data_IF_194154552778
#
_entry.id   IF_194154552778
#
_cell.length_a   1.000
_cell.length_b   1.000
_cell.length_c   1.000
_cell.angle_alpha   90.00
_cell.angle_beta   90.00
_cell.angle_gamma   90.00
#
_symmetry.space_group_name_H-M   'P 1'
#
loop_
_entity.id
_entity.type
_entity.pdbx_description
1 polymer ?
#
# COMPACT_ATOMS: atom_id res chain seq x y z
N UNK A 1 37.67 -7.41 -2.50
CA UNK A 1 37.34 -6.04 -2.24
C UNK A 1 37.38 -5.67 -1.11
N UNK A 2 38.60 -4.63 -0.98
CA UNK A 2 38.45 -3.76 0.28
C UNK A 2 37.22 -3.16 1.36
N UNK A 3 37.00 -2.92 2.63
CA UNK A 3 36.28 -2.33 3.36
C UNK A 3 35.82 -0.88 2.60
N UNK A 4 37.24 -0.34 2.01
CA UNK A 4 37.25 0.97 1.64
C UNK A 4 36.42 1.00 0.27
N UNK A 5 36.67 0.05 -0.36
CA UNK A 5 36.16 -0.06 -1.80
C UNK A 5 34.49 -0.03 -1.78
N UNK A 6 33.98 -0.84 -1.03
CA UNK A 6 32.38 -1.12 -0.54
C UNK A 6 31.84 0.18 -0.44
N UNK A 7 32.33 0.76 0.68
CA UNK A 7 31.98 2.20 0.84
C UNK A 7 32.05 2.95 0.10
N UNK A 8 33.25 3.29 -1.33
CA UNK A 8 32.99 4.24 -1.94
C UNK A 8 32.03 3.93 -2.94
N UNK A 9 31.60 2.47 -3.03
CA UNK A 9 30.47 1.91 -4.10
C UNK A 9 28.64 2.88 -3.22
N UNK A 10 29.18 2.71 -2.27
CA UNK A 10 27.66 2.62 -1.52
C UNK A 10 27.42 4.27 -1.55
N UNK A 11 28.32 5.05 -1.39
CA UNK A 11 28.19 7.04 -1.79
C UNK A 11 28.14 7.20 -2.93
N UNK A 12 28.53 6.37 -4.33
CA UNK A 12 28.23 6.78 -5.54
C UNK A 12 26.85 6.16 -5.72
N UNK A 13 26.06 5.06 -5.37
CA UNK A 13 24.83 4.89 -5.27
C UNK A 13 23.84 5.40 -4.30
N UNK A 14 24.58 6.22 -3.79
CA UNK A 14 23.64 7.09 -2.61
C UNK A 14 23.32 8.05 -3.51
N UNK A 15 24.22 9.01 -4.38
CA UNK A 15 24.45 10.26 -5.14
C UNK A 15 23.28 9.94 -6.20
N UNK A 16 23.18 9.08 -6.90
CA UNK A 16 22.42 8.06 -7.61
C UNK A 16 21.34 8.42 -7.54
N UNK A 17 21.16 7.76 -6.88
CA UNK A 17 19.63 7.43 -6.17
C UNK A 17 18.63 8.77 -5.65
N UNK A 18 19.55 10.18 -5.07
CA UNK A 18 19.53 11.24 -4.29
C UNK A 18 18.37 12.02 -5.96
N UNK A 19 19.66 11.86 -6.99
CA UNK A 19 19.38 12.74 -8.16
C UNK A 19 18.57 12.33 -9.00
N UNK A 20 18.09 10.71 -8.94
CA UNK A 20 17.32 10.35 -9.54
C UNK A 20 15.76 10.62 -9.66
N UNK A 21 15.41 10.41 -7.90
CA UNK A 21 14.39 11.04 -6.86
C UNK A 21 14.47 12.27 -7.21
N UNK A 22 15.06 13.01 -7.45
CA UNK A 22 15.37 14.78 -7.53
C UNK A 22 14.76 15.28 -8.74
N UNK A 23 15.12 14.66 -9.65
CA UNK A 23 14.71 14.63 -11.13
C UNK A 23 13.57 14.28 -11.31
N UNK A 24 12.85 13.24 -10.64
CA UNK A 24 11.41 13.02 -10.27
C UNK A 24 10.34 14.08 -10.44
N UNK A 25 11.03 14.25 -8.86
CA UNK A 25 10.05 15.40 -8.25
C UNK A 25 10.32 16.53 -9.07
N UNK A 26 11.25 16.91 -9.46
CA UNK A 26 11.51 18.29 -10.40
C UNK A 26 10.38 17.98 -11.60
N UNK A 27 10.64 17.06 -12.70
CA UNK A 27 9.62 16.41 -13.44
C UNK A 27 8.43 16.33 -13.13
N UNK A 28 7.74 15.63 -11.85
CA UNK A 28 6.59 15.99 -11.46
C UNK A 28 6.05 17.61 -10.72
N UNK A 29 6.51 18.22 -10.76
CA UNK A 29 6.80 19.81 -10.30
C UNK A 29 6.29 20.41 -11.34
N UNK A 30 6.94 20.12 -12.81
CA UNK A 30 6.58 20.93 -14.09
C UNK A 30 5.28 20.71 -14.60
N UNK A 31 5.10 19.17 -14.30
CA UNK A 31 3.43 18.60 -14.34
C UNK A 31 2.79 19.14 -13.45
N UNK A 32 2.81 19.41 -12.45
CA UNK A 32 1.54 19.31 -11.09
C UNK A 32 0.46 19.67 -11.56
N UNK A 33 -0.10 20.59 -12.01
CA UNK A 33 -1.30 20.66 -12.32
C UNK A 33 -2.56 19.78 -13.24
N UNK A 34 -1.40 18.80 -14.27
CA UNK A 34 -2.15 17.35 -15.22
C UNK A 34 -2.38 16.78 -13.94
N UNK A 35 -1.21 16.33 -12.51
CA UNK A 35 -1.25 15.37 -11.46
C UNK A 35 -2.72 16.09 -10.60
N UNK A 36 -3.34 16.81 -10.39
CA UNK A 36 -4.08 17.34 -9.78
C UNK A 36 -5.22 17.15 -10.47
N UNK A 37 -5.71 16.90 -11.50
CA UNK A 37 -6.46 17.32 -12.84
C UNK A 37 -7.14 15.35 -12.72
N UNK A 38 -6.03 14.67 -12.60
CA UNK A 38 -5.79 13.29 -12.82
C UNK A 38 -6.26 12.68 -11.69
N UNK A 39 -5.56 12.83 -9.95
CA UNK A 39 -5.94 12.54 -8.97
C UNK A 39 -7.63 13.27 -8.67
N UNK A 40 -7.88 14.21 -9.06
CA UNK A 40 -9.45 14.77 -8.60
C UNK A 40 -10.41 13.94 -9.70
N UNK A 41 -10.32 13.45 -10.41
CA UNK A 41 -10.96 12.27 -11.39
C UNK A 41 -12.14 11.81 -10.41
N UNK A 42 -11.84 11.09 -9.76
CA UNK A 42 -12.65 10.03 -8.52
C UNK A 42 -13.87 10.81 -7.93
N UNK A 43 -13.40 12.16 -7.13
CA UNK A 43 -14.05 13.31 -6.72
C UNK A 43 -15.15 13.50 -7.46
N UNK A 44 -15.01 14.11 -9.01
CA UNK A 44 -15.67 14.97 -9.85
C UNK A 44 -17.04 13.66 -9.82
N UNK A 45 -16.51 12.47 -9.52
CA UNK A 45 -17.65 11.31 -10.09
C UNK A 45 -19.07 11.52 -9.13
N UNK A 46 -18.46 11.86 -7.78
CA UNK A 46 -18.87 11.48 -6.85
C UNK A 46 -19.72 13.32 -6.68
N UNK A 47 -19.65 14.29 -7.30
CA UNK A 47 -20.50 15.21 -6.65
C UNK A 47 -19.95 16.29 -5.68
N UNK A 48 -18.95 15.76 -5.02
CA UNK A 48 -18.27 16.20 -3.84
C UNK A 48 -17.95 17.58 -3.85
N UNK A 49 -18.08 19.05 -3.30
CA UNK A 49 -17.60 20.80 -3.77
C UNK A 49 -16.64 20.63 -2.99
N UNK A 50 -15.53 21.13 -3.03
CA UNK A 50 -14.08 21.01 -2.44
C UNK A 50 -14.41 22.97 -2.11
N UNK A 51 -14.09 22.51 -0.45
CA UNK A 51 -14.01 24.05 -0.02
C UNK A 51 -12.96 24.71 0.22
N UNK A 52 -12.25 25.46 -0.29
CA UNK A 52 -10.45 26.12 0.22
C UNK A 52 -10.81 26.85 1.51
N UNK A 53 -10.07 26.34 2.18
CA UNK A 53 -10.24 26.61 4.08
C UNK A 53 -9.30 27.93 3.49
N UNK A 54 -8.07 27.78 3.13
CA UNK A 54 -7.23 29.11 3.19
C UNK A 54 -6.55 29.67 1.32
N UNK A 55 -6.58 30.64 1.29
CA UNK A 55 -5.17 30.92 0.04
C UNK A 55 -4.58 30.18 -0.18
N UNK A 56 -3.63 30.04 0.44
CA UNK A 56 -2.13 29.30 0.81
C UNK A 56 -2.25 27.60 0.66
N UNK A 57 -3.95 26.99 1.24
CA UNK A 57 -3.71 25.70 1.22
C UNK A 57 -3.57 24.61 -0.35
N UNK A 58 -3.69 25.42 -0.79
CA UNK A 58 -3.61 24.54 -2.75
C UNK A 58 -1.72 25.03 -2.80
N UNK A 59 -1.11 25.77 -2.63
CA UNK A 59 -0.32 25.46 -2.78
C UNK A 59 0.79 24.88 -2.09
N UNK A 60 0.53 25.02 -0.73
CA UNK A 60 1.30 23.77 0.04
C UNK A 60 0.73 22.06 -0.74
N UNK A 61 -0.57 21.95 -0.87
CA UNK A 61 -1.09 20.97 -1.21
C UNK A 61 -0.42 19.92 -2.37
N UNK A 62 -0.12 21.30 -3.39
CA UNK A 62 0.56 21.23 -4.74
C UNK A 62 2.01 20.46 -4.49
N UNK A 63 2.99 21.26 -3.54
CA UNK A 63 4.62 20.94 -3.33
C UNK A 63 3.96 19.48 -2.42
N UNK A 64 3.47 19.01 -1.37
CA UNK A 64 2.89 17.75 -1.02
C UNK A 64 3.06 16.76 -2.00
N UNK A 65 1.93 16.91 -3.02
CA UNK A 65 1.56 15.83 -4.32
C UNK A 65 2.84 15.54 -4.94
N UNK A 66 3.27 17.21 -5.49
CA UNK A 66 4.65 16.56 -6.39
C UNK A 66 5.65 16.20 -5.88
N UNK A 67 5.93 16.26 -4.63
CA UNK A 67 7.00 15.59 -3.50
C UNK A 67 6.88 13.98 -3.91
N UNK A 68 5.20 13.18 -3.28
CA UNK A 68 5.13 12.05 -3.10
C UNK A 68 5.12 11.27 -4.41
N UNK A 69 4.27 12.44 -5.16
CA UNK A 69 4.37 11.37 -6.79
C UNK A 69 5.82 11.08 -7.51
N UNK A 70 6.70 12.86 -6.86
CA UNK A 70 7.78 11.92 -7.28
C UNK A 70 8.99 10.92 -7.11
N UNK A 71 8.54 10.85 -5.50
CA UNK A 71 9.04 9.77 -4.66
C UNK A 71 8.35 8.61 -5.24
N UNK A 72 7.23 8.19 -5.72
CA UNK A 72 6.56 7.21 -5.82
C UNK A 72 7.18 6.84 -7.23
N UNK A 73 7.27 7.60 -8.59
CA UNK A 73 8.04 7.22 -9.48
C UNK A 73 9.28 6.64 -9.48
N UNK A 74 9.94 7.52 -8.54
CA UNK A 74 11.74 7.26 -8.04
C UNK A 74 11.99 5.79 -7.24
N UNK A 75 10.82 5.21 -7.08
CA UNK A 75 10.60 4.21 -5.93
C UNK A 75 11.37 2.98 -6.72
N UNK A 76 11.13 2.62 -7.71
CA UNK A 76 11.76 1.42 -8.79
C UNK A 76 13.21 1.84 -8.98
N UNK A 77 13.64 3.48 -9.12
CA UNK A 77 14.77 3.44 -9.45
C UNK A 77 16.02 3.13 -7.88
N UNK A 78 15.43 3.77 -7.00
CA UNK A 78 15.47 3.83 -5.54
C UNK A 78 15.75 2.34 -5.40
N UNK A 79 14.85 1.24 -5.62
CA UNK A 79 15.51 -0.46 -5.22
C UNK A 79 15.96 -0.65 -6.45
N UNK A 80 16.23 -0.42 -7.34
CA UNK A 80 17.51 -1.03 -8.12
C UNK A 80 19.09 -0.75 -7.74
N UNK A 81 18.63 0.23 -7.11
CA UNK A 81 20.05 0.89 -6.57
C UNK A 81 20.59 0.20 -5.36
N UNK A 82 19.92 0.19 -4.49
CA UNK A 82 19.66 -0.46 -3.29
C UNK A 82 20.23 -2.14 -3.77
N UNK A 83 19.78 -2.94 -4.25
CA UNK A 83 19.70 -4.13 -4.97
C UNK A 83 21.29 -4.14 -5.72
N UNK A 84 21.72 -3.10 -6.30
CA UNK A 84 22.88 -3.22 -6.86
C UNK A 84 24.03 -2.84 -5.94
N UNK A 85 23.97 -2.16 -5.00
CA UNK A 85 24.15 -2.44 -3.90
C UNK A 85 24.99 -3.81 -3.46
N UNK A 86 24.26 -4.43 -3.12
CA UNK A 86 23.96 -6.45 -2.66
C UNK A 86 24.86 -7.21 -3.63
N UNK A 87 24.25 -6.44 -4.67
CA UNK A 87 25.19 -7.51 -6.35
C UNK A 87 26.61 -7.86 -5.92
N UNK A 88 27.50 -7.02 -5.04
CA UNK A 88 28.92 -7.43 -5.39
C UNK A 88 29.00 -8.75 -3.91
N UNK A 89 27.88 -8.87 -3.05
CA UNK A 89 28.37 -9.56 -1.99
C UNK A 89 27.75 -11.32 -2.65
N UNK A 90 26.90 -11.35 -3.54
CA UNK A 90 26.46 -12.68 -4.04
C UNK A 90 26.93 -13.56 -4.68
N UNK A 91 27.15 -14.66 -4.95
CA UNK A 91 27.35 -15.35 -5.82
C UNK A 91 27.07 -15.77 -7.42
N UNK A 92 27.60 -16.23 -8.50
CA UNK A 92 27.40 -16.02 -9.92
C UNK A 92 25.63 -16.32 -9.70
N UNK A 93 26.12 -17.79 -9.95
CA UNK A 93 24.63 -18.38 -9.45
C UNK A 93 23.03 -17.52 -9.17
N UNK A 94 23.73 -16.82 -8.27
CA UNK A 94 22.52 -16.25 -7.00
C UNK A 94 22.37 -14.47 -8.01
N UNK A 95 23.13 -14.22 -8.68
CA UNK A 95 23.00 -13.35 -9.95
C UNK A 95 22.08 -12.98 -11.00
N UNK A 96 21.88 -14.16 -11.26
CA UNK A 96 20.90 -14.64 -12.25
C UNK A 96 19.48 -13.99 -12.11
N UNK A 97 18.99 -14.51 -10.28
CA UNK A 97 17.52 -14.03 -9.82
C UNK A 97 17.26 -12.92 -9.91
N UNK A 98 18.76 -12.46 -9.28
CA UNK A 98 18.11 -10.91 -8.97
C UNK A 98 17.14 -10.10 -10.21
N UNK A 99 17.71 -10.08 -11.21
CA UNK A 99 17.46 -9.57 -12.48
C UNK A 99 15.75 -9.59 -12.72
N UNK A 100 15.26 -10.86 -12.62
CA UNK A 100 14.00 -10.79 -13.00
C UNK A 100 12.80 -10.70 -11.64
N UNK A 101 13.53 -10.75 -10.40
CA UNK A 101 13.08 -9.97 -8.78
C UNK A 101 12.95 -8.86 -9.17
N UNK A 102 13.50 -7.83 -9.56
CA UNK A 102 13.81 -6.34 -9.80
C UNK A 102 12.93 -5.54 -10.97
N UNK A 103 12.69 -6.40 -12.05
CA UNK A 103 11.84 -6.25 -12.81
C UNK A 103 10.25 -6.49 -12.50
N UNK A 104 10.37 -7.36 -11.77
CA UNK A 104 8.88 -8.40 -11.04
C UNK A 104 8.13 -6.89 -9.88
N UNK A 105 8.98 -6.70 -9.85
CA UNK A 105 8.86 -5.59 -7.87
C UNK A 105 8.56 -4.78 -8.30
N UNK A 106 9.11 -3.74 -10.18
CA UNK A 106 9.14 -2.39 -10.36
C UNK A 106 7.77 -2.40 -11.46
N UNK A 107 6.65 -3.37 -11.91
CA UNK A 107 5.96 -3.49 -12.57
C UNK A 107 4.91 -4.06 -11.33
N UNK A 108 4.74 -4.79 -10.23
CA UNK A 108 4.14 -4.39 -9.43
C UNK A 108 4.05 -3.75 -7.94
N UNK A 109 4.98 -2.48 -8.39
CA UNK A 109 4.79 -1.18 -7.85
C UNK A 109 3.72 -0.77 -8.70
N UNK A 110 4.17 -0.36 -9.75
CA UNK A 110 3.23 0.35 -10.86
C UNK A 110 1.82 -0.39 -10.79
N UNK A 111 1.28 -1.07 -10.59
CA UNK A 111 0.00 -2.11 -10.42
C UNK A 111 -0.59 -1.83 -9.29
N UNK A 112 0.07 -1.56 -8.70
CA UNK A 112 -0.29 -1.52 -7.09
C UNK A 112 -0.89 0.14 -7.12
N UNK A 113 -0.23 1.03 -7.32
CA UNK A 113 -0.35 2.35 -8.00
C UNK A 113 -1.74 2.61 -8.50
N UNK A 114 -1.57 1.97 -9.69
CA UNK A 114 -2.80 1.97 -10.40
C UNK A 114 -4.20 1.20 -9.60
N UNK A 115 -3.92 -0.33 -8.71
CA UNK A 115 -4.63 -0.62 -8.17
C UNK A 115 -5.58 0.21 -6.91
N UNK A 116 -4.69 1.04 -6.38
CA UNK A 116 -4.66 2.01 -5.35
C UNK A 116 -5.59 2.91 -6.01
N UNK A 117 -5.22 3.64 -6.71
CA UNK A 117 -6.17 4.72 -7.39
C UNK A 117 -7.21 4.48 -8.03
N UNK A 118 -7.79 2.90 -8.87
CA UNK A 118 -8.97 2.67 -9.33
C UNK A 118 -10.00 2.11 -8.43
N UNK A 119 -9.33 1.11 -7.32
CA UNK A 119 -9.96 0.62 -6.57
C UNK A 119 -10.12 0.96 -5.09
N UNK A 120 -9.03 1.03 -4.75
CA UNK A 120 -9.04 1.54 -3.16
C UNK A 120 -9.71 3.29 -2.95
N UNK A 121 -9.49 4.20 -3.78
CA UNK A 121 -9.53 5.86 -3.49
C UNK A 121 -11.16 5.89 -3.58
N UNK A 122 -12.01 5.14 -4.53
CA UNK A 122 -13.64 5.00 -5.16
C UNK A 122 -14.27 4.39 -3.48
N UNK A 123 -13.64 3.20 -3.42
CA UNK A 123 -14.45 3.10 -1.99
C UNK A 123 -13.91 3.33 -0.96
N UNK A 124 -12.95 4.08 -0.76
CA UNK A 124 -12.78 4.89 0.42
C UNK A 124 -14.01 6.23 0.70
N UNK A 125 -13.56 6.78 -0.54
CA UNK A 125 -14.82 7.66 -0.92
C UNK A 125 -15.98 7.51 -0.95
N UNK A 126 -16.74 6.46 -1.18
CA UNK A 126 -17.92 5.61 -1.03
C UNK A 126 -18.08 5.52 0.70
N UNK A 127 -17.20 4.95 1.55
CA UNK A 127 -17.40 4.65 2.49
C UNK A 127 -17.98 5.83 2.93
N UNK A 128 -16.98 7.16 2.94
CA UNK A 128 -17.17 8.26 3.89
C UNK A 128 -18.16 8.95 3.20
N UNK A 129 -18.74 8.93 1.91
CA UNK A 129 -20.03 9.61 1.80
C UNK A 129 -21.04 8.79 2.33
N UNK A 130 -21.52 7.56 2.48
CA UNK A 130 -22.66 6.82 2.96
C UNK A 130 -22.42 7.41 4.83
N UNK A 131 -21.57 6.75 5.05
CA UNK A 131 -21.26 7.55 6.88
C UNK A 131 -21.55 8.75 7.29
N UNK A 132 -21.34 9.62 5.93
CA UNK A 132 -22.07 11.15 6.54
C UNK A 132 -23.20 11.33 6.15
N UNK A 133 -23.87 10.25 5.37
CA UNK A 133 -25.57 10.58 4.97
C UNK A 133 -26.32 10.67 6.41
N UNK A 134 -27.11 11.81 6.21
CA UNK A 134 -28.43 11.93 7.35
C UNK A 134 -27.51 13.22 8.54
N UNK A 135 -26.34 13.33 8.67
CA UNK A 135 -25.69 14.44 9.71
C UNK A 135 -25.06 15.44 9.75
N UNK A 136 -24.45 15.66 8.23
CA UNK A 136 -23.88 16.97 7.94
C UNK A 136 -23.57 17.22 6.47
N UNK A 137 -23.07 18.45 6.06
CA UNK A 137 -23.44 18.77 4.65
C UNK A 137 -21.93 18.50 4.18
N UNK A 138 -21.71 17.32 2.81
CA UNK A 138 -20.08 16.70 2.84
C UNK A 138 -19.59 17.33 2.10
N UNK A 139 -18.64 18.44 3.03
CA UNK A 139 -17.93 19.90 2.27
C UNK A 139 -16.52 18.95 2.79
N UNK A 140 -15.36 18.95 2.14
CA UNK A 140 -14.29 18.26 1.72
C UNK A 140 -13.49 19.26 1.76
N UNK A 141 -12.30 19.23 2.84
CA UNK A 141 -10.71 20.23 2.50
C UNK A 141 -10.07 18.98 1.25
N UNK A 142 -9.31 20.15 0.20
CA UNK A 142 -8.55 19.71 -0.94
C UNK A 142 -7.36 19.12 0.38
N UNK A 143 -6.62 19.81 0.77
CA UNK A 143 -5.55 18.88 1.47
C UNK A 143 -5.75 17.85 2.31
N UNK A 144 -6.86 17.51 2.90
CA UNK A 144 -7.09 16.23 3.41
C UNK A 144 -7.35 15.01 2.26
N UNK A 145 -8.33 15.89 1.41
CA UNK A 145 -8.73 14.71 0.27
C UNK A 145 -7.33 14.03 -0.42
N UNK A 146 -5.78 14.99 -0.66
CA UNK A 146 -4.89 14.34 -1.34
C UNK A 146 -4.27 13.53 -0.41
N UNK A 147 -3.80 14.31 1.10
CA UNK A 147 -2.98 13.41 1.77
C UNK A 147 -3.43 12.19 2.31
N UNK A 148 -4.89 11.76 2.19
CA UNK A 148 -5.89 10.02 1.82
C UNK A 148 -5.18 9.94 0.74
N UNK A 149 -4.87 10.20 -0.40
CA UNK A 149 -5.03 9.63 -1.39
C UNK A 149 -3.62 9.01 -1.87
N UNK A 150 -2.99 9.83 -1.27
CA UNK A 150 -0.88 10.06 -0.99
C UNK A 150 -0.53 8.87 -0.23
N UNK A 151 -1.25 8.87 0.76
CA UNK A 151 -0.98 7.44 2.12
C UNK A 151 -1.28 6.14 1.53
N UNK A 152 -2.56 6.23 0.83
CA UNK A 152 -3.22 5.13 0.19
C UNK A 152 -1.77 4.88 -1.07
N UNK A 153 -1.47 5.38 -1.86
CA UNK A 153 -0.96 4.79 -2.68
C UNK A 153 0.19 4.33 -2.41
N UNK A 154 0.99 5.32 -1.01
CA UNK A 154 2.17 4.91 -0.60
C UNK A 154 2.24 4.15 0.34
N UNK A 155 1.30 3.50 0.95
CA UNK A 155 1.02 2.44 1.33
C UNK A 155 1.40 1.35 0.84
N UNK A 156 -0.12 1.17 -0.12
CA UNK A 156 -0.03 -0.09 -0.89
C UNK A 156 0.97 -0.42 -1.81
N UNK A 157 1.74 0.58 -2.29
CA UNK A 157 2.88 0.41 -3.63
C UNK A 157 3.96 -0.27 -2.61
N UNK A 158 4.06 0.34 -1.18
CA UNK A 158 5.32 -0.67 -0.42
C UNK A 158 4.90 -1.89 0.18
N UNK A 159 3.10 -1.97 -0.09
CA UNK A 159 2.52 -3.94 0.60
C UNK A 159 3.14 -4.61 -0.87
N UNK A 160 2.92 -4.02 -1.80
CA UNK A 160 3.22 -4.89 -2.97
C UNK A 160 4.65 -5.27 -3.09
N UNK A 161 5.55 -4.35 -2.97
CA UNK A 161 7.17 -4.48 -3.04
C UNK A 161 7.85 -5.66 -1.69
N UNK A 162 7.02 -5.43 -0.54
CA UNK A 162 7.05 -6.49 0.28
C UNK A 162 6.87 -7.54 -0.06
N UNK A 163 5.67 -8.01 -0.09
CA UNK A 163 5.02 -8.86 -0.97
C UNK A 163 6.18 -9.84 -1.89
N UNK A 164 6.54 -9.21 -3.15
CA UNK A 164 7.55 -9.32 -4.25
C UNK A 164 8.85 -10.24 -3.64
N UNK A 165 9.37 -9.71 -2.64
CA UNK A 165 10.74 -9.68 -1.78
C UNK A 165 10.28 -11.09 -1.61
N UNK A 166 9.29 -11.10 -0.44
CA UNK A 166 9.23 -12.40 0.74
C UNK A 166 8.83 -13.73 -0.36
N UNK A 167 7.50 -13.26 -1.19
CA UNK A 167 6.97 -14.54 -2.38
C UNK A 167 8.24 -15.13 -3.56
N UNK A 168 9.05 -14.58 -3.70
CA UNK A 168 10.38 -15.48 -4.53
C UNK A 168 11.36 -15.27 -3.65
N UNK A 169 11.75 -15.23 -2.83
CA UNK A 169 12.39 -15.54 -1.85
C UNK A 169 12.10 -17.05 -1.10
N UNK A 170 10.81 -17.35 -0.91
CA UNK A 170 10.16 -18.21 -0.88
C UNK A 170 10.39 -19.60 -1.69
N UNK A 171 10.36 -19.14 -3.00
CA UNK A 171 10.22 -20.05 -4.28
C UNK A 171 11.65 -20.66 -4.36
N UNK A 172 13.21 -19.44 -4.13
CA UNK A 172 14.22 -19.86 -3.66
C UNK A 172 15.03 -20.85 -2.92
N UNK A 173 14.67 -20.53 -1.16
CA UNK A 173 14.60 -21.50 -0.25
C UNK A 173 13.76 -22.87 -0.45
N UNK A 174 12.56 -22.75 -0.99
CA UNK A 174 11.65 -24.48 -1.32
C UNK A 174 11.39 -24.08 -2.55
N UNK A 175 12.19 -24.62 -3.18
CA UNK A 175 12.05 -25.35 -4.63
C UNK A 175 11.07 -26.67 -4.54
N UNK A 176 9.42 -25.92 -5.17
CA UNK A 176 8.44 -26.59 -5.08
C UNK A 176 8.55 -28.24 -5.17
N UNK A 177 8.62 -28.86 -4.00
CA UNK A 177 8.73 -29.91 -3.35
C UNK A 177 8.45 -30.39 -1.87
N UNK A 178 7.77 -29.30 -1.22
CA UNK A 178 6.75 -30.02 0.13
C UNK A 178 5.29 -29.76 -0.01
N UNK A 179 4.43 -30.32 -0.12
CA UNK A 179 3.06 -30.44 0.24
C UNK A 179 2.31 -30.13 1.19
N UNK A 180 3.40 -29.56 2.71
CA UNK A 180 2.80 -28.96 3.69
C UNK A 180 3.79 -27.64 4.29
N UNK A 181 2.93 -26.29 3.91
CA UNK A 181 3.23 -25.49 4.60
C UNK A 181 2.40 -24.19 4.26
N UNK A 182 0.89 -24.56 3.92
CA UNK A 182 0.14 -22.93 3.86
C UNK A 182 -0.40 -22.40 4.85
N UNK A 183 -0.93 -23.16 6.35
CA UNK A 183 -1.38 -22.69 6.96
C UNK A 183 -0.40 -22.13 8.34
N UNK A 184 0.64 -21.58 8.45
CA UNK A 184 1.71 -20.67 8.90
C UNK A 184 1.72 -19.40 8.24
N UNK A 185 1.44 -19.05 7.14
CA UNK A 185 1.95 -17.64 6.32
C UNK A 185 0.53 -16.76 6.76
N UNK A 186 -0.24 -17.41 6.65
CA UNK A 186 -2.02 -16.85 7.14
C UNK A 186 -1.21 -16.36 8.62
N UNK A 187 -0.85 -16.69 9.73
CA UNK A 187 -0.41 -16.28 10.68
C UNK A 187 0.82 -15.24 10.90
N UNK A 188 1.64 -15.34 10.31
CA UNK A 188 2.54 -14.18 9.77
C UNK A 188 1.98 -12.82 9.54
N UNK A 189 1.26 -13.01 8.28
CA UNK A 189 1.01 -11.61 8.19
C UNK A 189 -0.54 -11.06 8.40
N UNK A 190 -0.67 -11.42 9.68
CA UNK A 190 -1.47 -10.82 10.85
C UNK A 190 -0.53 -9.95 11.79
N UNK A 191 1.15 -10.69 12.20
CA UNK A 191 1.75 -10.43 13.40
C UNK A 191 2.57 -9.43 12.77
N UNK A 192 2.87 -9.27 11.63
CA UNK A 192 3.63 -8.47 11.20
C UNK A 192 3.47 -6.79 10.61
N UNK A 193 2.81 -6.43 11.33
CA UNK A 193 1.87 -4.92 11.38
C UNK A 193 2.68 -4.12 12.56
N UNK A 194 3.46 -3.60 12.48
CA UNK A 194 4.19 -2.44 13.50
C UNK A 194 3.04 -1.31 13.08
N UNK A 195 2.06 -1.14 13.93
CA UNK A 195 1.59 0.08 14.25
C UNK A 195 0.52 0.68 13.76
N UNK A 196 -0.73 0.74 13.82
CA UNK A 196 -1.89 2.14 13.78
C UNK A 196 -2.58 2.20 12.55
N UNK A 197 -2.01 1.63 10.92
CA UNK A 197 -3.11 2.60 10.27
C UNK A 197 -3.44 1.50 9.25
N UNK A 198 -3.05 0.18 9.53
CA UNK A 198 -3.67 -0.99 8.90
C UNK A 198 -5.17 -1.79 8.86
N UNK A 199 -5.90 -1.38 9.49
CA UNK A 199 -7.19 -1.97 10.62
C UNK A 199 -8.58 -1.93 9.39
N UNK A 200 -8.55 -0.89 8.73
CA UNK A 200 -9.76 -0.60 8.03
C UNK A 200 -10.00 -1.00 6.60
N UNK A 201 -8.78 -1.24 6.13
CA UNK A 201 -8.82 -2.40 4.63
C UNK A 201 -8.79 -3.61 5.12
N UNK A 202 -8.63 -4.02 6.00
CA UNK A 202 -8.95 -5.78 5.99
C UNK A 202 -10.30 -5.76 6.36
N UNK A 203 -11.24 -4.93 7.42
CA UNK A 203 -12.54 -5.22 7.53
C UNK A 203 -13.14 -5.82 6.16
N UNK A 204 -12.93 -4.50 5.35
CA UNK A 204 -13.28 -5.19 3.93
C UNK A 204 -13.84 -6.22 3.26
N UNK A 205 -12.53 -6.82 3.34
CA UNK A 205 -12.57 -7.95 2.83
C UNK A 205 -12.81 -9.65 3.28
N UNK A 206 -12.90 -8.97 4.85
CA UNK A 206 -13.56 -10.03 5.73
C UNK A 206 -15.47 -9.74 5.67
N UNK A 207 -15.81 -8.82 5.10
CA UNK A 207 -17.22 -8.28 5.56
C UNK A 207 -18.17 -8.81 4.81
N UNK A 208 -17.58 -9.81 3.71
CA UNK A 208 -18.37 -10.79 2.84
C UNK A 208 -18.79 -11.83 3.30
N UNK A 209 -18.77 -12.00 4.52
CA UNK A 209 -19.33 -13.31 5.75
C UNK A 209 -20.01 -12.14 7.01
N UNK A 210 -20.94 -11.37 6.48
CA UNK A 210 -22.25 -10.87 7.39
C UNK A 210 -23.41 -11.49 6.99
N UNK A 211 -24.09 -12.79 7.22
CA UNK A 211 -25.45 -13.40 8.10
C UNK A 211 -24.92 -14.37 7.99
N UNK A 212 -24.92 -15.04 9.30
CA UNK A 212 -25.34 -16.19 9.53
C UNK A 212 -26.43 -16.03 10.27
N UNK A 213 -27.15 -16.38 9.32
CA UNK A 213 -28.54 -16.86 10.08
C UNK A 213 -28.69 -18.15 10.72
N UNK A 214 -28.52 -18.43 11.83
CA UNK A 214 -28.84 -19.75 12.17
C UNK A 214 -30.52 -19.93 12.66
N UNK A 215 -30.96 -20.98 12.29
CA UNK A 215 -32.38 -21.61 12.44
C UNK A 215 -32.36 -22.57 13.52
N UNK A 216 -32.28 -22.19 14.45
CA UNK A 216 -32.92 -23.37 15.45
C UNK A 216 -34.69 -23.59 16.03
N UNK A 217 -35.24 -24.60 15.56
CA UNK A 217 -36.41 -24.65 15.84
C UNK A 217 -37.61 -23.83 15.42
N UNK A 218 -37.11 -23.21 14.14
CA UNK A 218 -38.69 -22.37 13.62
C UNK A 218 -38.55 -21.03 14.13
N UNK A 219 -37.85 -20.58 14.68
CA UNK A 219 -37.73 -19.26 15.13
C UNK A 219 -36.26 -18.20 15.06
N UNK A 220 -36.82 -17.39 13.77
CA UNK A 220 -35.35 -16.14 13.96
C UNK A 220 -35.17 -15.37 15.08
N UNK A 221 -33.82 -14.95 15.54
CA UNK A 221 -33.10 -14.63 16.54
C UNK A 221 -32.15 -13.75 16.24
N UNK A 222 -31.94 -12.16 16.42
CA UNK A 222 -30.89 -11.34 16.37
C UNK A 222 -30.77 -10.90 17.26
N UNK A 223 -29.26 -10.98 17.49
CA UNK A 223 -29.01 -10.68 18.97
C UNK A 223 -28.04 -9.29 18.45
N UNK A 224 -28.55 -8.01 19.46
CA UNK A 224 -27.97 -6.96 19.43
C UNK A 224 -27.49 -6.92 21.04
N UNK A 225 -25.98 -6.27 21.33
CA UNK A 225 -25.13 -5.62 22.41
C UNK A 225 -24.74 -7.04 23.17
N UNK A 226 -23.70 -6.62 23.57
CA UNK A 226 -22.87 -6.97 25.05
C UNK A 226 -21.99 -7.89 25.23
N UNK A 227 -20.57 -7.51 24.75
CA UNK A 227 -19.50 -7.70 25.72
C UNK A 227 -19.23 -9.15 26.58
N UNK A 228 -18.55 -9.96 26.04
CA UNK A 228 -17.86 -10.67 27.02
C UNK A 228 -17.32 -11.83 26.46
N UNK A 229 -15.42 -11.69 26.44
CA UNK A 229 -14.61 -13.18 26.91
C UNK A 229 -14.23 -13.88 25.61
N UNK A 230 -12.95 -13.56 25.70
CA UNK A 230 -11.70 -13.63 24.65
C UNK A 230 -11.53 -15.15 25.09
N UNK A 231 -11.29 -16.01 25.69
CA UNK A 231 -11.33 -17.18 26.00
C UNK A 231 -11.84 -18.36 24.86
N UNK A 232 -13.52 -18.45 23.36
CA UNK A 232 -13.84 -19.36 23.36
C UNK A 232 -13.54 -19.51 22.33
N UNK A 233 -13.05 -18.40 21.13
CA UNK A 233 -12.86 -18.48 19.89
C UNK A 233 -11.53 -19.24 19.18
N UNK A 234 -11.02 -19.29 20.22
CA UNK A 234 -9.49 -20.19 19.94
C UNK A 234 -9.42 -21.37 19.49
N UNK A 235 -11.24 -22.34 20.18
CA UNK A 235 -10.96 -24.20 19.85
C UNK A 235 -11.80 -24.11 18.44
N UNK A 236 -12.49 -23.27 17.47
CA UNK A 236 -13.39 -23.39 16.47
C UNK A 236 -12.84 -22.98 15.37
N UNK A 237 -11.26 -22.48 15.01
CA UNK A 237 -10.81 -22.26 13.97
C UNK A 237 -9.90 -23.27 13.36
N UNK A 238 -9.23 -24.33 14.40
CA UNK A 238 -8.75 -25.54 13.56
C UNK A 238 -9.66 -27.16 12.78
N UNK A 239 -11.33 -26.56 12.56
CA UNK A 239 -12.01 -27.68 12.29
C UNK A 239 -12.77 -27.62 10.99
N UNK A 240 -12.50 -26.53 10.11
CA UNK A 240 -12.69 -25.77 8.57
C UNK A 240 -11.76 -25.95 7.92
#
# INVERSE_FOLDING_TARGET
MTIFDHLEELRQRIFVSVLAVGAAILGCFAFSKELIVFLEAPVKAQGVRFLQLAPGEFFFTTLKVSGYCGLLLGSPVILYEIIAFVLPGLTRAERRFLGPIVLGSSVLFYAGIAFSYLVLTPAALNFFVSYAEGVVESLWSIDQYFELVLVLMFSTGLSFQKLTSKLRWLHVIYPAGSRHTISSWTTWSCFGGSDAFHLEVCSGWCSCCSSCTYTINGSSYTDASGSTTFGTLLRRCMGC
#
